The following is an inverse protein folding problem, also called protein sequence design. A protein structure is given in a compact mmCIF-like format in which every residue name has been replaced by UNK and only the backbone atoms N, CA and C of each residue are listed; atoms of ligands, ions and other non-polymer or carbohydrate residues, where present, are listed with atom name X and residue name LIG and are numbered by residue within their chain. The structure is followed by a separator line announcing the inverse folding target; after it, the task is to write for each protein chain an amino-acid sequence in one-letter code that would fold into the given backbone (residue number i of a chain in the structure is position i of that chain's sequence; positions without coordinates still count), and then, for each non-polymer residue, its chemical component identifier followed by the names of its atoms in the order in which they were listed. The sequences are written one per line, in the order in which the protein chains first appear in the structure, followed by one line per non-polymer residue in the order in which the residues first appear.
data_IF_742742828637
#
_entry.id   IF_742742828637
#
_cell.length_a   1.000
_cell.length_b   1.000
_cell.length_c   1.000
_cell.angle_alpha   90.00
_cell.angle_beta   90.00
_cell.angle_gamma   90.00
#
_symmetry.space_group_name_H-M   'P 1'
#
loop_
_entity.id
_entity.type
_entity.pdbx_description
1 polymer ?
#
# COMPACT_ATOMS: atom_id res chain seq x y z
N UNK A 1 12.39 -8.99 -20.01
CA UNK A 1 13.54 -9.42 -19.27
C UNK A 1 14.47 -10.35 -20.01
N UNK A 2 15.67 -9.98 -19.40
CA UNK A 2 16.97 -10.38 -20.65
C UNK A 2 17.59 -11.95 -19.51
N UNK A 3 17.78 -13.01 -19.62
CA UNK A 3 18.24 -13.98 -18.62
C UNK A 3 19.04 -13.50 -18.19
N UNK A 4 19.80 -13.41 -18.33
CA UNK A 4 20.95 -12.57 -17.73
C UNK A 4 20.98 -12.02 -16.21
N UNK A 5 19.93 -11.13 -16.05
CA UNK A 5 19.29 -9.89 -14.81
C UNK A 5 18.60 -11.05 -14.35
N UNK A 6 17.59 -12.43 -14.93
CA UNK A 6 16.88 -12.83 -13.97
C UNK A 6 17.88 -14.13 -13.39
N UNK A 7 18.77 -14.63 -14.10
CA UNK A 7 19.76 -15.79 -13.13
C UNK A 7 20.47 -14.86 -12.24
N UNK A 8 20.61 -13.40 -12.46
CA UNK A 8 21.97 -12.83 -11.60
C UNK A 8 21.06 -12.49 -10.28
N UNK A 9 19.74 -12.02 -9.94
CA UNK A 9 18.99 -12.13 -8.77
C UNK A 9 18.20 -13.04 -8.22
N UNK A 10 18.27 -14.08 -8.93
CA UNK A 10 17.66 -15.57 -8.42
C UNK A 10 16.07 -15.76 -8.83
N UNK A 11 16.12 -14.96 -10.14
CA UNK A 11 14.68 -14.65 -10.28
C UNK A 11 13.18 -14.76 -9.37
N UNK A 12 12.25 -15.03 -9.16
CA UNK A 12 11.07 -14.80 -8.80
C UNK A 12 11.35 -15.94 -7.05
N UNK A 13 10.60 -14.62 -5.97
CA UNK A 13 11.35 -15.34 -4.68
C UNK A 13 9.97 -15.88 -4.37
N UNK A 14 9.88 -17.19 -4.27
CA UNK A 14 8.38 -18.44 -3.81
C UNK A 14 8.10 -17.76 -2.29
N UNK A 15 8.20 -16.97 -1.52
CA UNK A 15 8.06 -16.43 0.11
C UNK A 15 6.95 -15.52 -0.54
N UNK A 16 6.66 -14.68 -1.77
CA UNK A 16 6.03 -13.43 -2.15
C UNK A 16 4.50 -13.54 -3.04
N UNK A 17 4.15 -14.98 -3.09
CA UNK A 17 2.88 -14.75 -3.94
C UNK A 17 1.85 -14.51 -3.55
N UNK A 18 0.87 -13.37 -4.37
CA UNK A 18 0.88 -13.44 -5.55
C UNK A 18 1.49 -11.62 -6.09
N UNK A 19 2.73 -11.22 -5.06
CA UNK A 19 3.43 -9.71 -5.62
C UNK A 19 4.96 -10.38 -5.55
N UNK A 20 5.32 -11.57 -6.39
CA UNK A 20 6.89 -11.75 -6.27
C UNK A 20 7.65 -10.96 -7.85
N UNK A 21 6.57 -10.58 -8.32
CA UNK A 21 7.04 -10.09 -9.27
C UNK A 21 7.14 -8.57 -8.94
N UNK A 22 6.93 -7.87 -8.53
CA UNK A 22 7.37 -6.31 -7.24
C UNK A 22 8.42 -6.33 -6.88
N UNK A 23 8.65 -7.73 -6.06
CA UNK A 23 9.88 -8.24 -5.71
C UNK A 23 11.08 -8.15 -6.68
N UNK A 24 10.41 -8.82 -7.34
CA UNK A 24 11.81 -9.26 -8.74
C UNK A 24 11.89 -8.04 -9.08
N UNK A 25 10.94 -7.24 -9.24
CA UNK A 25 11.82 -5.75 -10.29
C UNK A 25 12.37 -4.90 -8.70
N UNK A 26 12.13 -4.87 -7.72
CA UNK A 26 12.94 -4.13 -7.18
C UNK A 26 14.55 -4.85 -6.62
N UNK A 27 14.41 -5.99 -6.78
CA UNK A 27 15.67 -6.64 -7.34
C UNK A 27 16.55 -6.43 -8.13
N UNK A 28 15.95 -6.22 -9.55
CA UNK A 28 16.88 -6.14 -10.32
C UNK A 28 17.13 -4.42 -10.45
N UNK A 29 16.53 -3.74 -9.86
CA UNK A 29 16.66 -2.14 -9.58
C UNK A 29 17.68 -2.25 -8.83
N UNK A 30 17.57 -2.54 -7.55
CA UNK A 30 18.80 -2.67 -6.43
C UNK A 30 20.29 -3.04 -7.21
N UNK A 31 20.14 -4.00 -8.14
CA UNK A 31 21.69 -4.31 -9.15
C UNK A 31 22.36 -3.78 -10.10
N UNK A 32 20.92 -2.31 -10.22
CA UNK A 32 21.60 -1.40 -11.59
C UNK A 32 20.80 -1.61 -13.00
N UNK A 33 19.81 -2.63 -12.94
CA UNK A 33 19.28 -3.28 -14.37
C UNK A 33 18.81 -1.92 -14.83
N UNK A 34 18.82 -1.65 -15.77
CA UNK A 34 18.66 -0.13 -16.70
C UNK A 34 17.62 -0.78 -17.14
N UNK A 35 16.40 0.03 -17.47
CA UNK A 35 15.07 -0.04 -17.68
C UNK A 35 15.16 0.80 -18.51
N UNK A 36 13.95 0.59 -19.89
CA UNK A 36 13.16 1.48 -20.62
C UNK A 36 11.97 1.27 -20.47
N UNK A 37 10.97 2.11 -20.89
CA UNK A 37 9.66 2.41 -20.77
C UNK A 37 8.94 1.71 -22.54
N UNK A 38 8.82 0.91 -22.94
CA UNK A 38 8.21 0.45 -24.19
C UNK A 38 6.65 1.11 -24.44
N UNK A 39 6.64 2.59 -25.10
CA UNK A 39 4.90 2.86 -25.33
C UNK A 39 3.94 2.46 -26.52
N UNK A 40 3.96 1.07 -26.28
CA UNK A 40 2.88 0.40 -27.26
C UNK A 40 2.58 -0.79 -26.15
N UNK A 41 1.44 -1.09 -26.60
CA UNK A 41 0.68 -2.34 -25.77
C UNK A 41 1.32 -3.19 -26.06
N UNK A 42 1.97 -4.06 -24.97
CA UNK A 42 2.59 -5.90 -25.58
C UNK A 42 2.11 -6.78 -24.61
N UNK A 43 1.14 -6.31 -23.50
CA UNK A 43 0.50 -7.46 -22.78
C UNK A 43 -1.05 -7.16 -22.31
N UNK A 44 -1.98 -8.37 -22.83
CA UNK A 44 -3.43 -8.26 -22.49
C UNK A 44 -3.21 -9.16 -21.04
N UNK A 45 -4.05 -8.40 -20.13
CA UNK A 45 -3.91 -8.77 -18.98
C UNK A 45 -5.60 -9.51 -19.34
N UNK A 46 -5.63 -10.94 -19.08
CA UNK A 46 -7.26 -11.24 -18.71
C UNK A 46 -8.03 -10.97 -17.62
N UNK A 47 -8.92 -10.48 -17.50
CA UNK A 47 -9.90 -10.62 -16.55
C UNK A 47 -10.81 -11.62 -16.15
N UNK A 48 -10.78 -12.28 -15.22
CA UNK A 48 -11.54 -13.17 -14.50
C UNK A 48 -12.00 -13.63 -13.22
N UNK A 49 -12.96 -13.69 -12.92
CA UNK A 49 -13.51 -13.77 -11.04
C UNK A 49 -12.54 -14.40 -10.02
N UNK A 50 -11.61 -15.34 -10.49
CA UNK A 50 -10.67 -16.56 -10.00
C UNK A 50 -9.44 -15.56 -10.28
N UNK A 51 -9.16 -14.35 -10.79
CA UNK A 51 -7.90 -13.75 -10.80
C UNK A 51 -7.42 -13.46 -9.22
N UNK A 52 -6.06 -13.50 -9.36
CA UNK A 52 -5.14 -13.26 -8.00
C UNK A 52 -5.59 -12.06 -7.32
N UNK A 53 -6.15 -11.21 -8.69
CA UNK A 53 -5.60 -9.79 -8.29
C UNK A 53 -7.48 -9.39 -7.49
N UNK A 54 -8.27 -10.48 -7.42
CA UNK A 54 -9.31 -10.32 -6.58
C UNK A 54 -9.80 -11.03 -5.27
N UNK A 55 -8.53 -11.39 -4.83
CA UNK A 55 -8.40 -12.24 -3.85
C UNK A 55 -8.21 -11.31 -2.29
N UNK A 56 -8.13 -9.89 -2.39
CA UNK A 56 -8.07 -8.89 -1.43
C UNK A 56 -6.95 -9.72 -0.52
N UNK A 57 -7.18 -10.02 0.62
CA UNK A 57 -5.98 -10.04 1.56
C UNK A 57 -5.01 -10.88 1.13
N UNK A 58 -4.03 -12.05 0.61
CA UNK A 58 -3.39 -12.76 0.27
C UNK A 58 -2.31 -11.17 -0.61
N UNK A 59 -3.21 -10.75 -1.78
CA UNK A 59 -1.98 -9.29 -2.09
C UNK A 59 -1.76 -8.41 -1.51
N UNK A 60 -2.74 -7.99 -0.38
CA UNK A 60 -2.16 -6.92 0.88
C UNK A 60 -1.07 -7.58 1.38
N UNK A 61 -1.16 -8.84 2.21
CA UNK A 61 -0.06 -9.63 2.50
C UNK A 61 1.24 -9.36 2.37
N UNK A 62 1.47 -10.06 1.30
CA UNK A 62 2.56 -10.22 0.16
C UNK A 62 3.13 -9.35 0.02
N UNK A 63 1.96 -7.84 -0.60
CA UNK A 63 2.83 -6.59 -1.09
C UNK A 63 3.31 -5.94 0.59
N UNK A 64 3.20 -6.65 1.66
CA UNK A 64 3.74 -5.48 2.59
C UNK A 64 4.45 -6.27 3.16
N UNK A 65 4.83 -7.66 3.16
CA UNK A 65 5.90 -8.84 3.28
C UNK A 65 6.84 -8.21 2.22
N UNK A 66 6.92 -7.69 0.71
CA UNK A 66 7.64 -7.70 0.04
C UNK A 66 8.47 -6.01 0.43
N UNK A 67 7.37 -5.11 0.76
CA UNK A 67 8.30 -3.76 1.70
C UNK A 67 8.97 -4.07 2.24
N UNK A 68 8.35 -4.87 3.60
CA UNK A 68 9.39 -5.09 4.61
C UNK A 68 10.48 -6.25 4.68
N UNK A 69 10.81 -6.73 3.30
CA UNK A 69 11.63 -7.51 2.71
C UNK A 69 12.83 -6.51 2.59
N UNK A 70 12.22 -5.47 1.39
CA UNK A 70 13.25 -4.65 0.51
C UNK A 70 13.78 -3.77 1.61
N UNK A 71 13.20 -3.15 2.42
CA UNK A 71 13.45 -1.91 3.79
C UNK A 71 14.19 -2.51 4.86
N UNK A 72 14.02 -3.67 5.23
CA UNK A 72 14.71 -4.79 5.90
C UNK A 72 16.46 -4.63 6.14
N UNK A 73 16.75 -4.65 4.40
CA UNK A 73 18.26 -4.95 4.48
C UNK A 73 19.20 -4.09 4.71
N UNK A 74 20.30 -4.29 4.95
CA UNK A 74 21.18 -3.89 5.69
C UNK A 74 22.24 -2.53 4.96
N UNK A 75 21.95 -3.03 3.33
CA UNK A 75 22.88 -2.00 2.28
C UNK A 75 22.52 -1.66 1.02
N UNK A 76 21.01 -1.46 1.97
CA UNK A 76 20.35 0.09 0.82
C UNK A 76 21.35 1.28 0.66
N UNK A 77 21.20 1.85 -0.65
CA UNK A 77 21.40 2.87 -0.81
C UNK A 77 21.07 4.04 0.16
N UNK A 78 21.83 4.93 0.53
CA UNK A 78 21.51 6.14 1.44
C UNK A 78 19.75 6.95 0.79
N UNK A 79 20.01 6.79 -0.30
CA UNK A 79 18.76 7.69 -0.85
C UNK A 79 17.80 6.89 -1.23
N UNK A 80 17.77 5.30 -1.17
CA UNK A 80 16.65 4.26 -1.47
C UNK A 80 15.91 4.79 0.13
N UNK A 81 17.32 4.51 1.38
CA UNK A 81 16.98 4.43 2.58
C UNK A 81 15.54 5.85 2.87
N UNK A 82 16.36 7.30 2.18
CA UNK A 82 15.55 8.28 3.02
C UNK A 82 14.35 7.87 2.02
N UNK A 83 13.72 7.33 1.06
CA UNK A 83 12.37 7.24 0.74
C UNK A 83 11.48 6.07 1.91
N UNK A 84 12.02 5.28 2.93
CA UNK A 84 11.59 4.45 3.13
C UNK A 84 9.81 4.61 3.38
N UNK A 85 9.80 5.81 4.37
CA UNK A 85 8.50 6.70 4.89
C UNK A 85 7.64 6.62 3.83
N UNK A 86 7.79 7.48 2.68
CA UNK A 86 6.78 7.82 1.75
C UNK A 86 6.63 6.81 1.09
N UNK A 87 7.60 5.52 0.67
CA UNK A 87 7.34 4.46 -0.07
C UNK A 87 5.97 3.63 1.35
N UNK A 88 6.57 3.86 2.47
CA UNK A 88 5.48 2.56 3.22
C UNK A 88 3.74 3.05 2.82
N UNK A 89 4.49 4.74 3.39
CA UNK A 89 2.93 5.47 3.52
C UNK A 89 2.26 5.39 2.70
N UNK A 90 2.67 5.16 1.51
CA UNK A 90 1.87 4.86 -0.39
C UNK A 90 1.34 3.95 -0.35
N UNK A 91 2.53 2.39 0.16
CA UNK A 91 1.79 1.41 -0.25
C UNK A 91 1.01 0.95 1.02
N UNK A 92 0.54 1.61 1.92
CA UNK A 92 -0.25 1.04 2.89
C UNK A 92 -1.43 1.89 2.28
N UNK A 93 -1.80 2.77 2.16
CA UNK A 93 -3.03 3.69 1.38
C UNK A 93 -3.37 2.90 0.04
N UNK A 94 -2.62 2.43 -0.67
CA UNK A 94 -2.76 1.21 -1.72
C UNK A 94 -3.38 0.22 -1.70
N UNK A 95 -2.82 -0.54 -0.31
CA UNK A 95 -3.38 -1.96 0.30
C UNK A 95 -4.75 -1.64 0.57
N UNK A 96 -4.90 -0.65 1.40
CA UNK A 96 -6.08 -0.21 1.99
C UNK A 96 -7.19 -0.11 1.18
N UNK A 97 -6.99 1.08 -0.01
CA UNK A 97 -8.12 1.16 -1.25
C UNK A 97 -8.06 -0.01 -1.97
N UNK A 98 -6.93 -0.96 -1.50
CA UNK A 98 -7.59 -2.41 -2.69
C UNK A 98 -8.18 -3.16 -1.63
N UNK A 99 -8.32 -3.21 -0.76
CA UNK A 99 -9.34 -3.86 0.10
C UNK A 99 -10.59 -3.18 0.61
N UNK A 100 -10.46 -2.23 0.35
CA UNK A 100 -11.74 -1.30 0.32
C UNK A 100 -12.54 -2.12 -0.96
N UNK A 101 -12.17 -1.42 -1.98
CA UNK A 101 -12.23 -2.46 -3.43
C UNK A 101 -12.78 -3.61 -3.59
N UNK A 102 -11.99 -4.73 -2.99
CA UNK A 102 -12.24 -5.94 -2.89
C UNK A 102 -13.10 -6.55 -1.68
N UNK A 103 -14.24 -5.37 -1.16
CA UNK A 103 -14.97 -5.87 -0.31
C UNK A 103 -14.67 -6.21 1.28
N UNK A 104 -13.46 -5.86 1.97
CA UNK A 104 -12.88 -5.73 3.06
C UNK A 104 -12.46 -4.70 3.93
N UNK A 105 -13.51 -3.96 4.21
CA UNK A 105 -13.29 -2.63 4.84
C UNK A 105 -13.11 -2.57 6.24
N UNK A 106 -12.82 -3.49 6.80
CA UNK A 106 -12.10 -3.95 8.07
C UNK A 106 -10.72 -3.92 8.31
N UNK A 107 -10.33 -4.41 7.01
CA UNK A 107 -8.45 -4.54 6.51
C UNK A 107 -8.28 -3.16 6.08
N UNK A 108 -9.24 -2.59 5.53
CA UNK A 108 -8.95 -1.07 5.03
C UNK A 108 -8.13 -0.32 6.38
N UNK A 109 -9.45 -0.15 7.36
CA UNK A 109 -9.26 0.63 8.76
C UNK A 109 -7.68 0.24 9.07
N UNK A 110 -7.47 -1.36 9.59
CA UNK A 110 -6.38 -1.29 9.50
C UNK A 110 -4.92 -1.09 8.76
N UNK A 111 -4.76 -0.75 7.76
CA UNK A 111 -3.88 -0.73 7.30
C UNK A 111 -3.77 0.84 7.05
N UNK A 112 -5.12 1.84 7.00
CA UNK A 112 -4.96 3.02 7.34
C UNK A 112 -4.30 3.60 8.78
N UNK A 113 -4.86 2.63 9.67
CA UNK A 113 -4.19 3.03 11.03
C UNK A 113 -2.62 3.11 11.24
N UNK A 114 -1.94 1.86 10.26
CA UNK A 114 -0.41 1.65 10.08
C UNK A 114 -0.03 2.54 8.96
N UNK A 115 -0.38 2.98 8.11
CA UNK A 115 -0.17 4.37 7.56
C UNK A 115 0.10 5.26 8.22
N UNK A 116 -0.92 5.99 9.33
CA UNK A 116 -1.16 6.91 10.11
C UNK A 116 0.63 6.98 10.95
N UNK A 117 1.19 6.00 10.98
CA UNK A 117 2.60 6.41 11.86
C UNK A 117 3.68 6.81 10.32
N UNK A 118 3.26 6.52 9.46
CA UNK A 118 4.31 6.89 8.53
C UNK A 118 3.75 8.19 7.32
N UNK A 119 2.70 9.13 8.05
CA UNK A 119 2.03 10.20 7.31
C UNK A 119 2.69 11.18 7.28
N UNK A 120 2.90 11.91 6.45
CA UNK A 120 4.28 13.10 6.27
C UNK A 120 3.65 14.64 6.78
N UNK A 121 1.94 14.42 7.27
CA UNK A 121 0.80 15.45 7.44
C UNK A 121 0.74 15.73 8.93
N UNK A 122 0.01 16.51 9.29
CA UNK A 122 -1.20 16.36 10.21
C UNK A 122 -2.26 15.28 9.83
N UNK A 123 -3.77 15.39 10.74
CA UNK A 123 -4.21 14.06 10.72
C UNK A 123 -5.53 14.10 9.60
N UNK A 124 -5.55 15.74 9.69
CA UNK A 124 -6.59 15.82 8.69
C UNK A 124 -6.36 16.20 7.38
N UNK A 125 -4.88 16.43 6.77
CA UNK A 125 -4.33 15.91 5.92
C UNK A 125 -4.45 15.26 5.25
N UNK A 126 -4.00 13.71 6.27
CA UNK A 126 -3.84 13.01 5.71
C UNK A 126 -5.36 12.02 5.46
N UNK A 127 -6.54 12.43 6.15
CA UNK A 127 -7.44 11.92 5.68
C UNK A 127 -8.19 12.69 4.23
N UNK A 128 -7.64 13.71 4.21
CA UNK A 128 -7.94 14.13 2.57
C UNK A 128 -6.97 13.48 1.34
N UNK A 129 -5.74 13.25 1.71
CA UNK A 129 -4.59 12.57 0.96
C UNK A 129 -5.18 11.26 0.79
N UNK A 130 -6.11 10.30 1.76
CA UNK A 130 -6.71 9.39 1.41
C UNK A 130 -7.48 9.06 0.55
N UNK A 131 -8.33 9.92 0.45
CA UNK A 131 -9.51 10.13 0.18
C UNK A 131 -9.23 10.00 -1.45
N UNK A 132 -8.44 11.21 -1.64
CA UNK A 132 -7.37 11.66 -2.56
C UNK A 132 -7.54 10.34 -3.33
N UNK A 133 -6.57 10.10 -2.71
CA UNK A 133 -5.75 8.96 -3.36
C UNK A 133 -6.44 7.66 -3.83
N UNK A 134 -7.54 7.28 -3.02
CA UNK A 134 -8.61 6.41 -3.62
C UNK A 134 -9.38 6.50 -4.58
N UNK A 135 -9.52 7.82 -4.75
CA UNK A 135 -10.44 8.26 -5.96
C UNK A 135 -9.03 7.76 -7.59
N UNK A 136 -7.65 8.51 -7.01
CA UNK A 136 -6.55 8.29 -8.02
C UNK A 136 -6.77 6.54 -8.76
N UNK A 137 -6.35 5.80 -8.19
CA UNK A 137 -6.52 4.56 -7.82
C UNK A 137 -7.43 3.88 -8.66
N UNK A 138 -8.87 4.28 -8.43
CA UNK A 138 -10.26 3.64 -8.78
C UNK A 138 -10.09 4.32 -10.19
N UNK A 139 -10.05 5.56 -10.42
CA UNK A 139 -9.84 5.88 -12.16
C UNK A 139 -8.48 5.35 -12.46
N UNK A 140 -7.46 5.10 -12.36
CA UNK A 140 -6.16 4.33 -12.55
C UNK A 140 -6.61 2.93 -13.12
N UNK A 141 -7.56 2.35 -12.28
CA UNK A 141 -8.69 0.67 -12.29
C UNK A 141 -9.31 1.02 -13.34
N UNK A 142 -10.04 2.26 -13.69
CA UNK A 142 -11.24 1.86 -14.75
C UNK A 142 -12.71 2.08 -13.82
N UNK A 143 -12.74 1.82 -12.62
CA UNK A 143 -13.26 1.64 -11.64
C UNK A 143 -14.48 2.47 -11.33
N UNK A 144 -15.37 3.05 -10.24
CA UNK A 144 -16.15 3.85 -10.11
C UNK A 144 -15.95 3.70 -8.43
N UNK A 145 -15.78 5.22 -8.02
CA UNK A 145 -15.32 5.20 -6.58
C UNK A 145 -16.62 6.77 -6.08
N UNK A 146 -17.27 6.54 -5.07
CA UNK A 146 -18.39 6.67 -4.44
C UNK A 146 -17.98 7.00 -3.21
N UNK A 147 -17.73 8.56 -2.97
CA UNK A 147 -16.81 9.33 -1.76
C UNK A 147 -17.75 9.29 -0.83
N UNK A 148 -19.66 9.12 -0.86
CA UNK A 148 -20.61 9.25 -0.10
C UNK A 148 -20.68 7.37 0.31
N UNK A 149 -20.21 6.69 -0.10
CA UNK A 149 -20.35 5.34 0.13
C UNK A 149 -19.05 4.71 1.08
N UNK A 150 -18.29 4.89 0.93
CA UNK A 150 -16.97 5.13 1.71
C UNK A 150 -17.05 6.09 3.24
N UNK A 151 -17.68 7.50 3.15
CA UNK A 151 -17.73 8.02 4.43
C UNK A 151 -19.19 7.85 5.07
N UNK A 152 -19.73 7.25 4.68
CA UNK A 152 -21.06 7.06 5.81
C UNK A 152 -20.83 5.36 5.89
N UNK A 153 -20.01 4.89 5.53
CA UNK A 153 -19.26 3.14 6.29
C UNK A 153 -19.49 3.31 8.11
N UNK A 154 -19.68 1.95 8.55
CA UNK A 154 -19.45 2.57 10.06
C UNK A 154 -17.68 2.57 9.94
N UNK A 155 -16.82 1.73 9.29
CA UNK A 155 -15.84 1.31 9.31
C UNK A 155 -14.91 2.90 9.49
N UNK A 156 -14.76 3.22 8.07
CA UNK A 156 -14.24 4.94 7.98
C UNK A 156 -15.13 5.97 8.86
N UNK A 157 -15.87 5.42 9.46
CA UNK A 157 -16.65 6.82 10.80
C UNK A 157 -16.18 6.45 11.76
N UNK A 158 -15.62 4.82 12.39
CA UNK A 158 -14.91 4.28 13.73
C UNK A 158 -13.42 5.03 13.14
N UNK A 159 -12.44 5.19 12.14
CA UNK A 159 -11.69 4.97 12.19
C UNK A 159 -11.49 6.62 11.90
N UNK A 160 -12.37 7.68 11.81
CA UNK A 160 -12.40 9.13 12.06
C UNK A 160 -12.16 9.72 13.34
N UNK A 161 -13.62 8.92 14.23
CA UNK A 161 -13.26 9.13 15.57
C UNK A 161 -11.69 8.66 16.29
N UNK A 162 -11.20 7.84 15.73
CA UNK A 162 -9.95 6.74 16.38
C UNK A 162 -9.36 7.95 16.15
N UNK A 163 -8.96 8.70 14.88
CA UNK A 163 -8.08 9.40 14.69
C UNK A 163 -7.82 10.68 15.56
N UNK A 164 -9.22 11.23 15.70
CA UNK A 164 -9.51 12.47 16.37
C UNK A 164 -9.27 12.15 17.58
N UNK A 165 -9.25 11.29 18.52
CA UNK A 165 -8.61 10.61 19.67
C UNK A 165 -7.18 10.65 19.75
N UNK A 166 -6.17 10.40 18.44
CA UNK A 166 -4.85 10.20 18.52
C UNK A 166 -4.28 11.77 18.43
N UNK A 167 -4.89 12.45 17.48
CA UNK A 167 -4.45 14.23 17.49
C UNK A 167 -4.68 15.08 18.55
N UNK A 168 -5.93 14.32 19.74
CA UNK A 168 -5.96 15.03 21.08
C UNK A 168 -5.59 14.17 22.40
N UNK A 169 -4.46 14.01 22.82
CA UNK A 169 -4.46 13.49 23.87
C UNK A 169 -4.68 14.11 25.19
N UNK A 170 -5.56 14.87 24.91
CA UNK A 170 -5.60 15.57 26.73
C UNK A 170 -7.00 15.61 27.41
N UNK A 171 -7.61 14.10 26.76
CA UNK A 171 -8.65 13.91 27.83
C UNK A 171 -8.26 12.65 28.54
N UNK A 172 -6.83 11.88 29.07
CA UNK A 172 -6.97 11.29 29.55
C UNK A 172 -5.91 11.10 30.84
N UNK A 173 -6.35 12.46 30.87
CA UNK A 173 -5.30 12.80 32.64
C UNK A 173 -6.03 13.47 33.61
N UNK A 174 -7.79 13.32 33.59
CA UNK A 174 -8.52 13.63 34.38
C UNK A 174 -9.44 13.00 35.05
N UNK A 175 -9.10 11.26 35.21
CA UNK A 175 -9.69 10.47 36.17
C UNK A 175 -8.59 9.84 36.78
N UNK A 176 -8.11 10.43 38.27
CA UNK A 176 -8.04 9.57 39.51
C UNK A 176 -7.40 10.75 40.56
N UNK A 177 -8.09 11.30 40.99
CA UNK A 177 -7.10 11.69 42.66
C UNK A 177 -8.70 11.51 43.33
N UNK A 178 -8.47 11.00 44.70
CA UNK A 178 -9.47 9.84 45.52
C UNK A 178 -10.10 11.02 46.29
#
# INVERSE_FOLDING_TARGET
FRREWLQYVGGFDPRFPPAEDTNLVLKLALKGCKTAWLREITVCYRQHESSAMHKGLPQAHSLLAVTDDFFNQSDLPSGVRLMEQSVRYGTLIWIAWYLYHTGHPKGMTEYLQQAWDYRPNSGIEALVTWVESFSEFARSWGVEFRINELTSSSEWQGLVQWMLKETNPIDQTVTNDP
#
